data_IF_290144628674
#
_entry.id   IF_290144628674
#
_cell.length_a   1.000
_cell.length_b   1.000
_cell.length_c   1.000
_cell.angle_alpha   90.00
_cell.angle_beta   90.00
_cell.angle_gamma   90.00
#
_symmetry.space_group_name_H-M   'P 1'
#
loop_
_entity.id
_entity.type
_entity.pdbx_description
1 polymer ?
#
# COMPACT_ATOMS: atom_id res chain seq x y z
N UNK A 1 -8.85 -8.09 -20.44
CA UNK A 1 -9.08 -8.45 -19.29
C UNK A 1 -8.44 -8.32 -18.21
N UNK A 2 -8.85 -8.24 -16.87
CA UNK A 2 -9.03 -7.07 -15.50
C UNK A 2 -7.51 -7.62 -15.19
N UNK A 3 -6.59 -6.78 -15.24
CA UNK A 3 -4.88 -6.88 -14.37
C UNK A 3 -5.82 -6.20 -12.97
N UNK A 4 -6.52 -6.40 -12.37
CA UNK A 4 -7.23 -6.21 -11.01
C UNK A 4 -6.25 -7.28 -10.00
N UNK A 5 -5.77 -6.63 -9.28
CA UNK A 5 -4.93 -6.89 -7.66
C UNK A 5 -5.84 -7.17 -6.95
N UNK A 6 -5.75 -8.22 -6.28
CA UNK A 6 -6.93 -8.51 -5.29
C UNK A 6 -6.33 -8.81 -4.04
N UNK A 7 -5.31 -7.35 -2.37
CA UNK A 7 -5.02 -7.49 -1.96
C UNK A 7 -5.46 -8.21 -0.99
N UNK A 8 -4.80 -9.12 -0.17
CA UNK A 8 -4.67 -9.99 0.91
C UNK A 8 -4.57 -9.35 2.48
N UNK A 9 -5.04 -9.62 3.29
CA UNK A 9 -5.09 -8.90 4.76
C UNK A 9 -4.01 -9.30 5.38
N UNK A 10 -3.00 -10.74 5.16
CA UNK A 10 -1.89 -10.12 5.06
C UNK A 10 -0.57 -9.71 4.17
N UNK A 11 -0.92 -9.33 2.81
CA UNK A 11 -0.61 -8.14 2.13
C UNK A 11 -0.56 -6.67 3.09
N UNK A 12 -1.76 -6.63 3.91
CA UNK A 12 -1.85 -5.39 4.22
C UNK A 12 -0.94 -5.21 5.66
N UNK A 13 -0.85 -6.45 6.27
CA UNK A 13 -0.93 -6.48 7.87
C UNK A 13 1.07 -6.43 7.20
N UNK A 14 1.85 -7.01 6.02
CA UNK A 14 3.02 -7.27 6.03
C UNK A 14 3.43 -5.60 5.63
N UNK A 15 3.06 -4.71 4.87
CA UNK A 15 2.62 -3.73 4.70
C UNK A 15 3.01 -2.91 5.80
N UNK A 16 2.12 -2.51 6.83
CA UNK A 16 1.92 -1.99 7.81
C UNK A 16 2.80 -2.27 9.23
N UNK A 17 3.32 -3.21 9.06
CA UNK A 17 4.81 -3.98 10.01
C UNK A 17 5.61 -3.48 9.27
N UNK A 18 6.04 -3.52 7.95
CA UNK A 18 7.44 -3.09 7.23
C UNK A 18 7.66 -1.59 7.38
N UNK A 19 6.06 -0.95 6.99
CA UNK A 19 6.83 0.94 7.30
C UNK A 19 6.73 1.46 8.80
N UNK A 20 7.87 0.93 9.27
CA UNK A 20 8.26 1.10 10.47
C UNK A 20 8.41 2.70 10.98
N UNK A 21 9.19 3.46 9.94
CA UNK A 21 9.26 4.79 9.56
C UNK A 21 7.81 5.67 9.61
N UNK A 22 6.41 4.93 9.62
CA UNK A 22 5.48 5.68 10.40
C UNK A 22 5.02 5.83 11.39
N UNK A 23 4.75 6.65 11.93
CA UNK A 23 3.92 6.79 12.74
C UNK A 23 2.24 5.91 12.67
N UNK A 24 1.84 5.74 14.15
CA UNK A 24 0.40 4.76 14.30
C UNK A 24 -0.54 5.77 13.14
N UNK A 25 -0.67 6.66 13.41
CA UNK A 25 -1.61 7.44 12.68
C UNK A 25 -2.02 7.08 10.98
N UNK A 26 -0.43 7.45 10.73
CA UNK A 26 0.12 7.46 9.47
C UNK A 26 -0.26 5.73 8.71
N UNK A 27 0.17 4.97 9.71
CA UNK A 27 -0.01 3.09 9.34
C UNK A 27 -1.29 3.12 9.35
N UNK A 28 -2.55 3.53 10.21
CA UNK A 28 -3.61 3.41 9.95
C UNK A 28 -4.33 4.16 8.91
N UNK A 29 -3.66 5.11 8.44
CA UNK A 29 -4.62 5.85 7.01
C UNK A 29 -3.90 4.89 5.68
N UNK A 30 -3.07 4.54 5.73
CA UNK A 30 -2.18 3.16 4.62
C UNK A 30 -3.16 2.06 4.72
N UNK A 31 -3.01 1.76 6.23
CA UNK A 31 -4.14 0.09 6.43
C UNK A 31 -5.75 0.86 5.71
N UNK A 32 -6.10 1.55 5.78
CA UNK A 32 -7.95 1.82 5.90
C UNK A 32 -7.55 1.85 4.19
N UNK A 33 -6.96 2.72 3.30
CA UNK A 33 -6.43 2.93 1.79
C UNK A 33 -6.52 1.67 1.54
N UNK A 34 -5.65 0.65 1.57
CA UNK A 34 -5.47 -0.59 1.02
C UNK A 34 -6.63 -1.38 1.65
N UNK A 35 -7.15 -1.56 2.72
CA UNK A 35 -8.26 -2.21 2.75
C UNK A 35 -9.82 -1.91 1.93
N UNK A 36 -9.97 -0.36 1.42
CA UNK A 36 -10.46 0.16 0.36
C UNK A 36 -10.53 -0.60 -0.96
N UNK A 37 -9.20 -0.72 -1.30
CA UNK A 37 -8.49 -0.94 -2.30
C UNK A 37 -8.82 -2.82 -2.84
N UNK A 38 -8.41 -3.40 -1.84
CA UNK A 38 -8.76 -5.02 -1.21
C UNK A 38 -10.37 -4.84 -1.73
N UNK A 39 -11.49 -4.15 -1.45
CA UNK A 39 -12.71 -4.44 -1.70
C UNK A 39 -13.17 -4.50 -3.17
N UNK A 40 -12.64 -3.24 -3.56
CA UNK A 40 -13.01 -3.00 -5.19
C UNK A 40 -12.19 -3.77 -6.51
N UNK A 41 -11.05 -4.20 -5.63
CA UNK A 41 -9.70 -4.75 -6.37
C UNK A 41 -9.21 -3.54 -7.56
N UNK A 42 -7.85 -3.30 -7.01
CA UNK A 42 -7.45 -2.16 -7.62
C UNK A 42 -6.48 -2.20 -9.25
N UNK A 43 -6.46 -2.14 -9.81
CA UNK A 43 -5.81 -1.80 -11.23
C UNK A 43 -4.05 -1.81 -11.01
N UNK A 44 -3.12 -2.18 -11.28
CA UNK A 44 -1.87 -1.76 -10.90
C UNK A 44 -1.46 0.07 -11.02
N UNK A 45 -2.03 0.48 -12.52
CA UNK A 45 -2.13 1.64 -12.54
C UNK A 45 -2.50 2.18 -11.53
N UNK A 46 -3.52 2.11 -11.36
CA UNK A 46 -4.04 2.99 -10.53
C UNK A 46 -3.54 2.95 -9.08
N UNK A 47 -2.93 1.74 -8.41
CA UNK A 47 -2.27 0.96 -6.75
C UNK A 47 -1.25 2.28 -6.97
N UNK A 48 -0.17 2.41 -8.05
CA UNK A 48 1.19 3.40 -8.63
C UNK A 48 0.90 4.84 -8.07
N UNK A 49 -0.53 4.88 -8.20
CA UNK A 49 -1.12 6.53 -8.16
C UNK A 49 -1.56 6.81 -6.96
N UNK A 50 -2.05 5.89 -6.20
CA UNK A 50 -2.30 5.89 -4.81
C UNK A 50 -1.27 6.05 -3.72
N UNK A 51 -0.34 4.97 -3.99
CA UNK A 51 1.01 5.42 -3.77
C UNK A 51 2.04 6.64 -3.53
N UNK A 52 2.14 6.76 -5.10
CA UNK A 52 2.67 8.47 -5.48
C UNK A 52 2.18 9.43 -4.38
N UNK A 53 0.45 9.43 -4.51
CA UNK A 53 -0.57 10.38 -3.24
C UNK A 53 0.16 9.92 -1.83
N UNK A 54 0.39 8.94 -1.61
CA UNK A 54 0.79 8.52 0.04
C UNK A 54 2.69 9.35 0.18
N UNK A 55 3.25 9.27 -0.77
CA UNK A 55 4.55 9.05 -0.98
C UNK A 55 4.44 11.25 -0.61
N UNK A 56 3.26 11.59 -1.10
CA UNK A 56 3.90 13.61 -0.78
C UNK A 56 2.79 13.66 0.11
N UNK A 57 1.84 12.82 0.54
CA UNK A 57 1.05 13.15 2.14
C UNK A 57 1.90 12.93 3.18
N UNK A 58 2.23 11.55 3.36
CA UNK A 58 3.29 11.21 4.26
C UNK A 58 4.85 11.02 4.30
N UNK A 59 5.56 11.98 3.63
CA UNK A 59 6.65 12.51 3.22
C UNK A 59 7.27 10.64 3.18
N UNK A 60 6.45 9.49 2.38
CA UNK A 60 7.33 7.89 2.56
C UNK A 60 8.70 8.24 1.74
N UNK A 61 9.62 7.30 2.11
CA UNK A 61 10.64 7.25 1.13
C UNK A 61 10.63 6.54 0.06
N UNK A 62 11.73 6.41 -0.63
CA UNK A 62 11.86 5.46 -1.76
C UNK A 62 11.39 3.97 -1.32
N UNK A 63 12.44 3.83 -0.08
CA UNK A 63 12.16 2.54 0.57
C UNK A 63 11.37 2.24 1.38
N UNK A 64 10.16 2.89 1.97
CA UNK A 64 8.96 2.57 2.53
C UNK A 64 7.92 2.17 1.27
N UNK A 65 7.99 2.82 0.02
CA UNK A 65 7.19 2.68 -1.18
C UNK A 65 7.61 1.35 -1.97
N UNK A 66 8.82 1.09 -1.96
CA UNK A 66 9.97 -0.27 -2.31
C UNK A 66 9.06 -1.55 -1.30
N UNK A 67 8.76 -1.11 0.05
CA UNK A 67 8.63 -2.07 0.89
C UNK A 67 7.01 -2.52 1.04
N UNK A 68 6.02 -1.40 0.42
CA UNK A 68 4.96 -1.48 -0.25
C UNK A 68 4.66 -2.37 -1.18
N UNK A 69 5.22 -2.17 -2.27
CA UNK A 69 5.30 -2.88 -3.83
C UNK A 69 6.01 -4.38 -3.33
N UNK A 70 6.61 -4.22 -2.87
CA UNK A 70 7.18 -5.97 -2.36
C UNK A 70 5.94 -6.32 -1.68
N UNK A 71 5.31 -6.01 -0.65
CA UNK A 71 4.43 -6.86 0.29
C UNK A 71 3.12 -6.67 -0.51
N UNK A 72 3.21 -5.75 -1.49
CA UNK A 72 1.63 -6.41 -2.58
C UNK A 72 1.70 -7.00 -3.55
N UNK A 73 3.13 -7.32 -4.34
CA UNK A 73 3.26 -7.56 -5.25
C UNK A 73 4.16 -9.03 -5.39
N UNK A 74 5.14 -9.48 -3.96
CA UNK A 74 5.91 -10.29 -4.01
C UNK A 74 6.86 -10.57 -4.95
N UNK A 75 8.20 -9.76 -5.29
CA UNK A 75 8.78 -9.56 -5.83
C UNK A 75 9.78 -9.79 -5.19
#
# INVERSE_FOLDING_TARGET
>A
MKDRIYITDAQIEKVTYHITSLSQAEREEVRALLNRLQSDGIGRQELHRELARLRKSYALSDIDIRAIEDALFGR
#
